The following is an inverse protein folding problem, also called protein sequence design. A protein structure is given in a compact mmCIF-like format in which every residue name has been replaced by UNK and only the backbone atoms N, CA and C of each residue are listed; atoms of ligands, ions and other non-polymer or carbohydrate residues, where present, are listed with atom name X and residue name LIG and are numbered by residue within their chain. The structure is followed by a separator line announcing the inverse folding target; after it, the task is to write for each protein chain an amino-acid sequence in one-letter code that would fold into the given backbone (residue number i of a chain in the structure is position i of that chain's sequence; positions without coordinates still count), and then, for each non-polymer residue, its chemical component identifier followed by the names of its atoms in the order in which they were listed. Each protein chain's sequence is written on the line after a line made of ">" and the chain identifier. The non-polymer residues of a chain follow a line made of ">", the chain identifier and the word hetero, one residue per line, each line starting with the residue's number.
data_IF_867796288718
#
_entry.id   IF_867796288718
#
_cell.length_a   1.000
_cell.length_b   1.000
_cell.length_c   1.000
_cell.angle_alpha   90.00
_cell.angle_beta   90.00
_cell.angle_gamma   90.00
#
_symmetry.space_group_name_H-M   'P 1'
#
loop_
_entity.id
_entity.type
_entity.pdbx_description
1 polymer ?
#
# COMPACT_ATOMS: atom_id res chain seq x y z
N UNK A 1 -3.87 -9.88 -33.41
CA UNK A 1 -2.71 -10.72 -32.19
C UNK A 1 -1.42 -9.26 -32.05
N UNK A 2 -2.31 -8.07 -31.63
CA UNK A 2 -0.98 -7.19 -30.70
C UNK A 2 -0.06 -7.94 -30.05
N UNK A 3 1.02 -7.56 -30.87
CA UNK A 3 2.36 -7.81 -29.76
C UNK A 3 2.37 -7.36 -28.26
N UNK A 4 2.94 -8.13 -27.37
CA UNK A 4 2.89 -7.60 -25.85
C UNK A 4 3.51 -5.87 -25.64
N UNK A 5 3.01 -4.95 -25.57
CA UNK A 5 3.79 -3.45 -25.49
C UNK A 5 4.85 -4.12 -24.57
N UNK A 6 6.21 -4.25 -24.57
CA UNK A 6 7.21 -4.76 -23.79
C UNK A 6 7.45 -3.30 -22.86
N UNK A 7 7.39 -3.64 -21.78
CA UNK A 7 7.80 -2.71 -20.87
C UNK A 7 9.33 -3.00 -20.83
N UNK A 8 10.10 -1.82 -20.98
CA UNK A 8 11.48 -1.90 -21.14
C UNK A 8 11.99 -1.66 -19.47
N UNK A 9 12.94 -3.18 -20.05
CA UNK A 9 13.69 -2.67 -18.54
C UNK A 9 14.77 -2.04 -18.74
N UNK A 10 14.54 -1.20 -17.50
CA UNK A 10 15.18 0.41 -17.35
C UNK A 10 16.70 0.14 -18.15
N UNK A 11 17.26 1.38 -18.58
CA UNK A 11 18.43 1.49 -19.59
C UNK A 11 19.51 1.14 -19.17
N UNK A 12 19.81 0.39 -17.79
CA UNK A 12 20.83 -0.12 -17.04
C UNK A 12 20.73 -1.94 -16.89
N UNK A 13 19.39 -2.46 -17.69
CA UNK A 13 19.25 -4.22 -17.67
C UNK A 13 18.31 -4.43 -16.24
N UNK A 14 17.91 -3.09 -15.43
CA UNK A 14 17.13 -3.64 -14.00
C UNK A 14 16.06 -2.48 -13.96
N UNK A 15 15.65 -3.05 -13.04
CA UNK A 15 13.95 -1.88 -12.40
C UNK A 15 14.38 -1.08 -11.27
N UNK A 16 15.09 -1.80 -10.16
CA UNK A 16 15.73 -1.21 -9.12
C UNK A 16 16.80 -0.47 -9.19
N UNK A 17 17.40 0.21 -8.39
CA UNK A 17 18.60 0.77 -7.33
C UNK A 17 19.31 -0.50 -6.69
N UNK A 18 20.05 -0.58 -7.49
CA UNK A 18 21.18 -1.95 -6.56
C UNK A 18 22.01 -1.65 -5.07
N UNK A 19 21.90 -0.02 -5.10
CA UNK A 19 22.79 0.08 -3.66
C UNK A 19 21.95 1.41 -3.12
N UNK A 20 20.58 0.80 -3.09
CA UNK A 20 19.59 1.72 -2.15
C UNK A 20 20.36 2.07 -0.95
N UNK A 21 20.06 3.60 -0.90
CA UNK A 21 19.83 3.68 0.81
C UNK A 21 19.41 3.53 1.47
N UNK A 22 18.66 2.54 2.78
CA UNK A 22 17.64 2.42 3.47
C UNK A 22 17.84 3.21 5.34
N UNK A 23 16.76 3.51 5.14
CA UNK A 23 16.19 4.50 6.31
C UNK A 23 15.51 3.62 7.30
N UNK A 24 15.59 3.40 8.11
CA UNK A 24 14.70 2.90 9.29
C UNK A 24 13.73 3.67 9.88
N UNK A 25 12.58 3.61 10.01
CA UNK A 25 11.66 4.82 10.08
C UNK A 25 10.93 4.11 11.48
N UNK A 26 10.46 4.14 12.83
CA UNK A 26 9.67 3.94 13.91
C UNK A 26 8.48 4.32 13.52
N UNK A 27 7.56 3.32 13.45
CA UNK A 27 5.86 4.06 12.69
C UNK A 27 4.98 3.34 14.01
N UNK A 28 5.03 3.32 15.09
CA UNK A 28 5.24 2.77 16.67
C UNK A 28 5.98 2.06 17.38
N UNK A 29 5.53 1.87 18.47
CA UNK A 29 6.69 1.20 19.57
C UNK A 29 7.13 -0.65 19.15
N UNK A 30 8.20 -0.16 18.65
CA UNK A 30 9.17 -1.09 18.79
C UNK A 30 8.46 -1.84 17.10
N UNK A 31 7.72 -0.95 16.20
CA UNK A 31 7.28 -1.37 14.82
C UNK A 31 8.26 -0.18 13.83
N UNK A 32 8.46 -0.81 13.03
CA UNK A 32 9.39 0.03 12.05
C UNK A 32 9.02 -0.08 10.38
N UNK A 33 9.21 0.92 9.76
CA UNK A 33 8.95 0.64 8.19
C UNK A 33 10.45 1.07 7.36
N UNK A 34 10.54 0.66 6.43
CA UNK A 34 11.69 1.10 5.78
C UNK A 34 11.52 1.34 4.48
N UNK A 35 12.31 2.31 4.67
CA UNK A 35 12.36 3.79 3.21
C UNK A 35 13.39 3.76 2.18
N UNK A 36 12.80 3.71 1.52
CA UNK A 36 14.20 3.84 0.30
C UNK A 36 13.61 4.77 -0.77
N UNK A 37 14.34 5.96 -0.66
CA UNK A 37 14.31 7.09 -1.58
C UNK A 37 15.41 6.24 -3.27
N UNK A 38 14.92 6.71 -4.54
CA UNK A 38 15.48 6.72 -5.57
C UNK A 38 15.27 5.37 -5.85
N UNK A 39 14.54 4.71 -5.47
CA UNK A 39 14.16 3.42 -5.69
C UNK A 39 14.43 2.61 -6.87
N UNK A 40 13.51 3.29 -8.07
CA UNK A 40 14.04 2.61 -9.44
C UNK A 40 14.80 3.55 -10.40
N UNK A 41 15.39 2.79 -10.97
CA UNK A 41 16.08 3.42 -12.10
C UNK A 41 15.78 4.15 -13.00
N UNK A 42 14.22 3.89 -13.53
CA UNK A 42 13.29 4.96 -14.51
C UNK A 42 12.15 5.09 -14.34
N UNK A 43 12.14 5.51 -13.10
CA UNK A 43 10.62 5.67 -12.52
C UNK A 43 9.36 6.81 -13.72
N UNK A 44 9.94 7.57 -14.48
CA UNK A 44 9.04 7.90 -15.80
C UNK A 44 9.02 6.85 -16.51
N UNK A 45 10.12 6.04 -17.09
CA UNK A 45 9.26 5.03 -17.68
C UNK A 45 8.04 4.27 -17.46
N UNK A 46 7.91 4.05 -16.24
CA UNK A 46 7.47 2.82 -15.58
C UNK A 46 5.83 3.98 -15.16
N UNK A 47 5.96 4.96 -14.91
CA UNK A 47 4.26 6.27 -15.25
C UNK A 47 4.13 6.03 -16.80
N UNK A 48 4.76 6.41 -17.80
CA UNK A 48 4.40 6.27 -18.87
C UNK A 48 4.45 5.34 -19.50
N UNK A 49 4.45 3.70 -19.41
CA UNK A 49 3.99 2.59 -19.43
C UNK A 49 2.57 2.47 -18.79
N UNK A 50 2.54 3.17 -17.57
CA UNK A 50 1.53 2.41 -16.74
C UNK A 50 -0.11 3.19 -17.42
N UNK A 51 0.23 4.85 -17.42
CA UNK A 51 -0.94 5.46 -18.26
C UNK A 51 -0.96 5.05 -19.56
N UNK A 52 -0.50 4.62 -20.85
CA UNK A 52 -0.77 3.65 -21.99
C UNK A 52 -1.50 2.67 -21.58
N UNK A 53 -1.96 2.05 -20.35
CA UNK A 53 -2.39 0.52 -19.91
C UNK A 53 -4.33 1.10 -19.17
N UNK A 54 -5.03 0.23 -19.16
CA UNK A 54 -6.17 0.58 -18.47
C UNK A 54 -6.58 0.07 -17.13
N UNK A 55 -6.69 0.82 -16.54
CA UNK A 55 -7.10 0.30 -14.65
C UNK A 55 -8.47 0.04 -14.65
N UNK A 56 -9.01 -1.40 -14.03
CA UNK A 56 -10.45 -1.71 -14.12
C UNK A 56 -10.69 -1.35 -12.17
N UNK A 57 -11.83 -0.65 -11.99
CA UNK A 57 -12.66 -0.68 -10.58
C UNK A 57 -12.20 -2.20 -10.07
N UNK A 58 -11.62 -1.54 -8.95
CA UNK A 58 -11.62 -2.77 -7.67
C UNK A 58 -12.56 -3.18 -7.09
N UNK A 59 -12.65 -4.93 -6.52
CA UNK A 59 -13.56 -5.07 -6.40
C UNK A 59 -14.44 -4.24 -5.39
N UNK A 60 -15.45 -4.35 -4.83
CA UNK A 60 -16.38 -3.39 -3.93
C UNK A 60 -15.64 -3.70 -2.70
N UNK A 61 -15.66 -2.43 -1.56
CA UNK A 61 -14.56 -2.67 -0.63
C UNK A 61 -13.42 -2.89 -0.42
N UNK A 62 -13.21 -3.51 -1.35
CA UNK A 62 -11.36 -4.11 -1.42
C UNK A 62 -10.23 -2.92 -1.75
N UNK A 63 -10.36 -1.61 -1.98
CA UNK A 63 -9.58 -0.80 -2.55
C UNK A 63 -10.67 0.56 -3.59
N UNK A 64 -10.01 2.01 -2.72
CA UNK A 64 -10.90 3.17 -2.99
C UNK A 64 -10.60 3.61 -4.32
N UNK A 65 -10.68 3.06 -5.60
CA UNK A 65 -9.99 3.59 -6.56
C UNK A 65 -10.18 2.12 -7.92
N UNK A 66 -8.92 2.45 -8.65
CA UNK A 66 -8.79 1.55 -9.47
C UNK A 66 -7.33 0.59 -9.76
N UNK A 67 -7.38 -0.90 -10.14
CA UNK A 67 -6.42 -1.07 -10.19
C UNK A 67 -5.83 -1.67 -11.58
N UNK A 68 -4.76 -2.34 -11.74
CA UNK A 68 -3.99 -2.88 -12.87
C UNK A 68 -2.91 -3.90 -12.18
N UNK A 69 -3.06 -5.18 -12.47
CA UNK A 69 -2.14 -6.15 -12.82
C UNK A 69 -0.66 -5.65 -13.10
N UNK A 70 0.41 -5.94 -12.25
CA UNK A 70 2.03 -5.95 -12.42
C UNK A 70 2.47 -7.08 -13.57
N UNK A 71 3.27 -6.76 -14.55
CA UNK A 71 3.95 -7.54 -14.95
C UNK A 71 4.75 -8.54 -14.44
N UNK A 72 4.87 -9.64 -14.79
CA UNK A 72 5.71 -10.49 -14.22
C UNK A 72 7.00 -10.19 -13.79
N UNK A 73 7.37 -9.85 -14.79
CA UNK A 73 9.22 -9.44 -14.95
C UNK A 73 9.77 -7.85 -13.65
N UNK A 74 9.13 -7.38 -13.72
CA UNK A 74 8.99 -6.26 -12.56
C UNK A 74 8.51 -6.83 -11.22
N UNK A 75 7.14 -8.17 -11.01
CA UNK A 75 6.57 -8.53 -9.77
C UNK A 75 8.56 -9.30 -9.83
N UNK A 76 9.04 -9.94 -10.47
CA UNK A 76 10.23 -10.76 -9.75
C UNK A 76 11.30 -10.04 -9.59
N UNK A 77 11.47 -9.11 -10.13
CA UNK A 77 12.74 -7.81 -9.79
C UNK A 77 12.53 -7.30 -8.35
N UNK A 78 10.75 -6.81 -7.80
CA UNK A 78 10.73 -6.24 -6.53
C UNK A 78 11.36 -7.61 -5.44
N UNK A 79 10.35 -9.07 -5.86
CA UNK A 79 10.52 -9.56 -5.21
C UNK A 79 12.52 -9.87 -4.96
N UNK A 80 13.21 -10.17 -5.94
CA UNK A 80 14.45 -9.81 -5.71
C UNK A 80 15.19 -8.79 -4.79
N UNK A 81 14.54 -7.43 -5.09
CA UNK A 81 15.38 -6.32 -4.47
C UNK A 81 14.25 -6.89 -2.61
N UNK A 82 13.34 -6.90 -2.62
CA UNK A 82 12.64 -7.04 -1.21
C UNK A 82 13.71 -8.26 -0.77
N UNK A 83 13.58 -9.54 -1.11
CA UNK A 83 14.74 -10.57 -0.65
C UNK A 83 16.09 -10.48 -0.53
N UNK A 84 16.73 -9.11 -1.19
CA UNK A 84 18.24 -8.88 -0.78
C UNK A 84 18.59 -7.85 0.28
N UNK A 85 17.77 -6.70 -0.09
CA UNK A 85 17.36 -5.88 0.75
C UNK A 85 16.45 -5.56 2.41
N UNK A 86 15.16 -6.29 2.17
CA UNK A 86 14.21 -5.87 3.58
C UNK A 86 14.20 -7.14 4.11
N UNK A 87 13.82 -8.18 3.57
CA UNK A 87 12.79 -9.41 4.28
C UNK A 87 13.68 -9.73 5.48
N UNK A 88 14.61 -9.84 5.48
CA UNK A 88 15.62 -10.33 6.71
C UNK A 88 15.39 -8.84 8.04
N UNK A 89 15.10 -7.54 7.73
CA UNK A 89 15.01 -6.69 8.74
C UNK A 89 13.26 -6.40 9.07
N UNK A 90 12.62 -6.83 8.28
CA UNK A 90 11.17 -7.63 8.56
C UNK A 90 11.42 -9.17 9.13
N UNK A 91 12.46 -9.27 9.91
CA UNK A 91 12.24 -10.74 10.48
C UNK A 91 11.33 -12.02 9.67
N UNK A 92 12.03 -11.76 8.07
CA UNK A 92 11.34 -12.73 7.43
C UNK A 92 12.52 -13.81 7.00
N UNK A 93 12.66 -15.10 7.15
CA UNK A 93 13.44 -16.01 6.25
C UNK A 93 12.97 -15.99 4.75
N UNK A 94 11.99 -16.37 4.70
CA UNK A 94 11.71 -16.58 3.03
C UNK A 94 10.71 -16.09 2.60
N UNK A 95 10.34 -15.52 1.29
CA UNK A 95 9.11 -15.61 1.01
C UNK A 95 8.85 -16.44 0.14
N UNK A 96 7.24 -17.04 0.42
CA UNK A 96 6.62 -17.95 -0.50
C UNK A 96 5.97 -17.72 -1.56
N UNK A 97 5.25 -16.37 -1.18
CA UNK A 97 4.33 -15.90 -2.40
C UNK A 97 4.74 -14.24 -2.33
N UNK A 98 4.49 -13.84 -3.52
CA UNK A 98 4.37 -12.50 -3.98
C UNK A 98 3.46 -12.01 -5.23
N UNK A 99 2.90 -10.63 -4.74
CA UNK A 99 2.38 -10.45 -6.11
C UNK A 99 2.00 -9.07 -5.72
N UNK A 100 2.24 -8.08 -6.83
CA UNK A 100 2.01 -6.90 -7.03
C UNK A 100 0.90 -6.08 -8.10
N UNK A 101 0.74 -4.78 -7.84
CA UNK A 101 0.01 -3.87 -8.67
C UNK A 101 -0.16 -2.74 -8.27
N UNK A 102 -0.24 -2.02 -9.31
CA UNK A 102 -0.70 -0.78 -9.81
C UNK A 102 -1.77 -0.83 -8.81
N UNK A 103 -1.71 0.67 -8.37
CA UNK A 103 -3.03 1.08 -7.49
C UNK A 103 -2.94 2.54 -7.99
N UNK A 104 -4.34 2.98 -8.36
CA UNK A 104 -4.69 4.42 -8.44
C UNK A 104 -5.79 4.82 -7.33
N UNK A 105 -5.73 5.81 -6.80
CA UNK A 105 -6.86 6.04 -5.78
C UNK A 105 -7.88 7.19 -6.43
N UNK A 106 -8.75 7.09 -6.67
CA UNK A 106 -9.94 8.08 -7.64
C UNK A 106 -10.92 8.02 -6.80
N UNK A 107 -11.39 7.79 -5.96
CA UNK A 107 -12.58 7.92 -4.94
C UNK A 107 -12.57 9.11 -4.70
N UNK A 108 -13.76 10.06 -4.27
CA UNK A 108 -13.99 10.81 -3.60
C UNK A 108 -14.28 10.32 -2.05
N UNK A 109 -14.50 10.91 -0.89
CA UNK A 109 -15.12 10.78 0.43
C UNK A 109 -16.33 9.79 0.36
N UNK A 110 -17.21 11.02 -0.25
CA UNK A 110 -18.71 10.33 -0.22
C UNK A 110 -18.74 8.98 -0.53
N UNK A 111 -18.01 8.54 -1.83
CA UNK A 111 -18.08 7.10 -2.49
C UNK A 111 -17.46 6.34 -2.00
N UNK A 112 -17.02 6.62 -0.66
CA UNK A 112 -16.12 5.64 0.15
C UNK A 112 -16.71 4.52 0.53
N UNK A 113 -16.59 3.52 0.97
CA UNK A 113 -17.52 2.32 1.68
C UNK A 113 -16.97 2.19 3.53
N UNK A 114 -17.66 1.77 4.24
CA UNK A 114 -17.38 2.31 5.87
C UNK A 114 -16.11 0.81 5.53
N UNK A 115 -15.79 -0.14 5.13
CA UNK A 115 -14.28 -0.97 5.00
C UNK A 115 -13.09 0.16 4.62
N UNK A 116 -13.05 1.37 3.91
CA UNK A 116 -12.40 2.29 3.37
C UNK A 116 -12.17 3.49 4.11
N UNK A 117 -12.74 3.58 5.42
CA UNK A 117 -12.61 4.85 5.82
C UNK A 117 -11.78 4.57 7.02
N UNK A 118 -11.29 3.42 7.46
CA UNK A 118 -10.66 3.27 8.16
C UNK A 118 -8.84 2.42 8.05
N UNK A 119 -7.76 2.10 8.77
CA UNK A 119 -6.78 1.52 9.34
C UNK A 119 -7.48 0.04 8.61
N UNK A 120 -6.52 -0.81 7.89
CA UNK A 120 -6.39 -1.98 7.51
C UNK A 120 -5.02 -3.01 8.19
N UNK A 121 -5.61 -3.94 7.63
CA UNK A 121 -4.33 -4.96 8.03
C UNK A 121 -4.39 -5.87 6.55
N UNK A 122 -3.06 -5.75 5.67
CA UNK A 122 -2.99 -6.97 4.98
C UNK A 122 -2.99 -8.06 5.24
N UNK A 123 -3.64 -9.06 4.39
CA UNK A 123 -3.82 -10.75 4.64
C UNK A 123 -2.79 -11.54 3.63
N UNK A 124 -2.23 -12.60 4.02
CA UNK A 124 -2.10 -13.42 2.57
C UNK A 124 -2.77 -14.68 3.18
N UNK A 125 -3.23 -15.31 2.01
CA UNK A 125 -4.09 -16.63 2.84
C UNK A 125 -3.18 -18.15 2.96
N UNK A 126 -1.69 -17.84 3.58
CA UNK A 126 -0.79 -18.89 4.09
C UNK A 126 -0.28 -18.80 5.25
N UNK A 127 -0.96 -19.78 6.15
CA UNK A 127 -0.49 -19.95 7.61
C UNK A 127 0.88 -20.88 7.84
N UNK A 128 1.97 -20.33 8.50
CA UNK A 128 2.08 -19.12 9.29
C UNK A 128 3.17 -18.34 8.69
N UNK A 129 2.44 -17.79 7.90
CA UNK A 129 2.99 -16.62 7.42
C UNK A 129 3.16 -15.12 7.94
N UNK A 130 4.32 -14.29 8.03
CA UNK A 130 3.99 -12.72 7.91
C UNK A 130 3.94 -12.32 6.25
N UNK A 131 2.93 -11.43 6.74
CA UNK A 131 2.64 -10.76 4.99
C UNK A 131 3.75 -9.14 5.59
N UNK A 132 4.62 -9.84 4.43
CA UNK A 132 4.97 -8.04 4.34
C UNK A 132 4.22 -7.24 2.98
N UNK A 133 4.44 -5.75 3.24
CA UNK A 133 3.87 -5.08 2.30
C UNK A 133 4.61 -3.97 1.82
N UNK A 134 4.72 -3.43 0.65
CA UNK A 134 4.89 -2.37 0.09
C UNK A 134 4.32 -1.14 -0.42
N UNK A 135 4.66 0.10 -0.36
CA UNK A 135 4.07 0.74 -1.67
C UNK A 135 5.21 1.70 -1.88
N UNK A 136 5.34 1.94 -3.31
CA UNK A 136 6.03 2.65 -4.17
C UNK A 136 4.94 3.89 -4.66
N UNK A 137 5.43 4.67 -4.56
CA UNK A 137 4.88 6.51 -4.48
C UNK A 137 5.56 6.78 -6.18
N UNK A 138 4.45 6.58 -6.90
CA UNK A 138 4.59 6.54 -8.72
C UNK A 138 4.46 8.60 -8.95
N UNK A 139 4.09 9.79 -7.98
CA UNK A 139 3.76 10.88 -8.17
C UNK A 139 4.61 12.01 -7.64
N UNK A 140 4.24 13.27 -7.83
CA UNK A 140 5.40 14.25 -7.50
C UNK A 140 4.83 15.22 -6.63
N UNK A 141 3.34 15.77 -6.72
CA UNK A 141 2.16 16.59 -5.81
C UNK A 141 2.56 15.44 -4.97
N UNK A 142 3.52 15.53 -3.55
CA UNK A 142 3.67 15.06 -2.05
C UNK A 142 2.10 15.49 -0.87
N UNK A 143 1.13 16.46 -1.61
CA UNK A 143 0.32 16.80 -1.10
C UNK A 143 -1.08 14.86 -1.32
N UNK A 144 -0.47 14.38 -2.30
CA UNK A 144 -1.46 13.18 -2.44
C UNK A 144 -1.05 12.21 -1.46
N UNK A 145 -0.33 12.33 -0.50
CA UNK A 145 -0.32 11.98 0.74
C UNK A 145 0.70 11.15 1.18
N UNK A 146 0.57 9.99 1.67
CA UNK A 146 1.51 9.03 2.05
C UNK A 146 1.45 7.27 2.58
N UNK A 147 1.45 6.80 3.67
CA UNK A 147 1.32 6.24 4.34
C UNK A 147 1.16 6.21 6.17
N UNK A 148 0.00 6.02 6.26
CA UNK A 148 0.03 6.31 8.04
C UNK A 148 -0.10 5.22 8.81
N UNK A 149 0.51 4.66 10.44
CA UNK A 149 0.54 3.68 10.65
C UNK A 149 -0.51 4.11 11.94
N UNK A 150 -1.20 3.04 12.37
CA UNK A 150 -2.45 2.66 13.50
C UNK A 150 -2.35 1.73 14.83
N UNK A 151 -2.63 2.16 15.84
CA UNK A 151 -2.91 1.01 16.89
C UNK A 151 -4.43 0.98 17.19
N UNK A 152 -5.17 0.21 17.67
CA UNK A 152 -6.67 -0.26 18.08
C UNK A 152 -6.65 0.33 19.63
N UNK A 153 -7.30 1.09 19.67
CA UNK A 153 -7.77 1.49 21.17
C UNK A 153 -8.74 0.66 22.04
N UNK A 154 -9.39 -0.27 21.17
CA UNK A 154 -10.59 -0.74 21.32
C UNK A 154 -10.11 -2.33 21.93
N UNK A 155 -10.53 -3.10 22.82
CA UNK A 155 -10.07 -4.72 22.84
C UNK A 155 -10.75 -5.46 21.32
N UNK A 156 -9.93 -6.89 21.20
CA UNK A 156 -9.87 -7.32 20.10
C UNK A 156 -11.15 -7.78 19.31
N UNK A 157 -12.11 -8.22 19.99
CA UNK A 157 -13.30 -8.41 19.83
C UNK A 157 -14.07 -7.18 19.29
N UNK A 158 -14.26 -5.92 20.11
CA UNK A 158 -14.45 -5.01 19.48
C UNK A 158 -14.15 -4.57 18.22
N UNK A 159 -12.86 -4.71 18.02
CA UNK A 159 -12.06 -4.84 16.92
C UNK A 159 -12.96 -5.55 15.50
N UNK A 160 -12.30 -6.61 15.91
CA UNK A 160 -13.10 -7.61 14.79
C UNK A 160 -15.00 -7.69 14.69
N UNK A 161 -15.72 -6.98 15.52
CA UNK A 161 -16.70 -6.32 15.62
C UNK A 161 -17.12 -5.52 14.76
N UNK A 162 -16.04 -4.29 14.73
CA UNK A 162 -16.35 -3.51 13.78
C UNK A 162 -15.74 -3.75 12.85
N UNK A 163 -15.00 -4.26 12.34
CA UNK A 163 -14.36 -4.65 11.18
C UNK A 163 -15.50 -5.44 10.61
N UNK A 164 -16.02 -6.78 10.75
CA UNK A 164 -17.24 -6.96 10.44
C UNK A 164 -17.92 -6.24 9.63
N UNK A 165 -18.61 -5.34 11.05
CA UNK A 165 -19.75 -4.51 10.59
C UNK A 165 -19.46 -3.31 9.33
N UNK A 166 -18.11 -2.95 9.16
CA UNK A 166 -17.85 -2.39 8.28
C UNK A 166 -17.63 -3.15 6.73
N UNK A 167 -17.80 -4.46 6.79
CA UNK A 167 -18.51 -4.94 5.04
C UNK A 167 -19.93 -5.54 5.66
N UNK A 168 -20.32 -5.49 6.28
CA UNK A 168 -22.01 -6.36 6.57
C UNK A 168 -23.34 -4.74 6.56
N UNK A 169 -22.64 -3.59 7.27
CA UNK A 169 -23.63 -2.34 7.10
C UNK A 169 -23.54 -1.79 6.07
N UNK A 170 -24.59 -0.86 5.94
CA UNK A 170 -24.94 0.32 5.40
C UNK A 170 -24.43 1.15 6.07
N UNK A 171 -23.56 2.50 4.73
CA UNK A 171 -23.28 3.43 5.48
C UNK A 171 -23.38 4.26 6.59
N UNK A 172 -24.89 4.67 6.53
CA UNK A 172 -26.26 5.30 7.52
C UNK A 172 -25.67 4.73 9.06
N UNK A 173 -25.96 3.17 8.60
CA UNK A 173 -25.97 2.38 10.47
C UNK A 173 -24.24 1.91 10.70
N UNK A 174 -23.50 1.54 9.97
CA UNK A 174 -22.11 2.05 10.79
C UNK A 174 -22.00 3.21 11.01
N UNK A 175 -22.20 4.21 10.43
CA UNK A 175 -21.66 5.60 10.98
C UNK A 175 -22.51 6.06 12.50
N UNK A 176 -23.63 5.35 12.66
CA UNK A 176 -24.42 5.87 13.58
C UNK A 176 -23.86 5.06 14.96
N UNK A 177 -23.16 3.27 14.38
CA UNK A 177 -22.56 2.98 15.57
C UNK A 177 -21.66 3.09 16.19
N UNK A 178 -20.61 3.46 15.05
CA UNK A 178 -19.29 3.84 15.36
C UNK A 178 -18.78 5.20 15.97
N UNK A 179 -19.70 6.60 15.19
CA UNK A 179 -19.47 8.13 15.42
C UNK A 179 -18.14 8.15 14.26
N UNK A 180 -18.43 7.35 13.31
CA UNK A 180 -17.38 7.57 11.97
C UNK A 180 -17.62 7.99 10.45
N UNK A 181 -17.16 8.51 9.73
CA UNK A 181 -17.93 9.14 9.06
C UNK A 181 -17.08 8.77 7.41
N UNK A 182 -17.44 9.24 6.21
CA UNK A 182 -17.19 9.01 5.33
C UNK A 182 -15.54 10.04 5.07
N UNK A 183 -14.48 8.93 4.37
CA UNK A 183 -12.91 9.58 4.55
C UNK A 183 -11.96 9.02 4.50
N UNK A 184 -10.49 9.72 4.50
CA UNK A 184 -9.63 9.31 3.82
C UNK A 184 -9.16 9.02 5.53
N UNK A 185 -8.94 7.59 6.24
CA UNK A 185 -8.21 8.28 7.43
C UNK A 185 -6.91 8.95 7.82
N UNK A 186 -6.25 10.33 8.62
CA UNK A 186 -5.56 10.79 8.67
C UNK A 186 -5.38 11.52 10.28
N UNK A 187 -5.68 10.66 10.78
CA UNK A 187 -5.70 11.23 12.29
C UNK A 187 -6.23 10.37 13.44
N UNK A 188 -5.76 10.43 14.52
CA UNK A 188 -6.69 9.35 15.55
C UNK A 188 -7.75 9.61 16.03
N UNK A 189 -8.83 8.98 15.86
CA UNK A 189 -9.85 8.74 16.26
C UNK A 189 -10.28 7.91 17.81
N UNK A 190 -11.75 7.54 18.02
CA UNK A 190 -11.40 6.77 19.19
C UNK A 190 -11.82 5.46 19.36
N UNK A 191 -11.26 4.99 18.02
CA UNK A 191 -11.15 3.54 17.70
C UNK A 191 -9.84 3.13 17.50
N UNK A 192 -8.80 3.72 17.30
CA UNK A 192 -7.44 3.89 16.90
C UNK A 192 -6.41 4.54 17.19
N UNK A 193 -5.42 5.08 17.58
CA UNK A 193 -4.53 6.15 17.65
C UNK A 193 -3.59 5.92 16.30
N UNK A 194 -3.42 6.80 15.71
CA UNK A 194 -2.38 7.32 14.56
C UNK A 194 -0.88 7.09 15.59
N UNK A 195 -0.01 5.90 15.33
CA UNK A 195 1.30 5.68 15.93
C UNK A 195 2.69 6.07 14.84
N UNK A 196 2.54 6.16 13.35
CA UNK A 196 3.12 6.84 12.62
C UNK A 196 2.60 7.09 11.64
N UNK A 197 3.81 7.93 10.92
CA UNK A 197 3.31 8.85 9.07
C UNK A 197 4.62 8.62 8.13
N UNK A 198 4.74 8.07 7.44
CA UNK A 198 6.14 8.17 6.26
C UNK A 198 4.83 8.74 4.87
N UNK A 199 5.71 10.18 4.71
CA UNK A 199 5.41 11.00 3.56
C UNK A 199 5.59 10.46 2.71
N UNK A 200 4.66 10.64 1.39
CA UNK A 200 5.27 9.88 -0.06
C UNK A 200 6.34 10.92 -0.35
N UNK A 201 7.09 10.34 -1.13
CA UNK A 201 7.93 10.80 -2.14
C UNK A 201 8.23 10.62 -3.35
N UNK A 202 8.47 11.20 -4.80
CA UNK A 202 8.68 10.74 -6.23
C UNK A 202 9.52 9.81 -5.63
N UNK A 203 9.86 8.57 -6.48
CA UNK A 203 10.56 7.26 -6.61
C UNK A 203 10.89 6.77 -5.24
N UNK A 204 10.36 7.34 -4.14
CA UNK A 204 10.11 6.25 -2.85
C UNK A 204 9.31 5.54 -2.96
N UNK A 205 9.81 4.23 -2.05
CA UNK A 205 9.32 2.81 -1.96
C UNK A 205 9.54 2.23 -0.46
N UNK A 206 8.09 2.30 0.52
CA UNK A 206 8.43 1.87 1.32
C UNK A 206 8.31 0.30 1.44
N UNK A 207 8.32 -0.51 2.65
CA UNK A 207 8.29 -1.67 2.97
C UNK A 207 7.73 -1.75 4.50
N UNK A 208 7.05 -2.71 4.88
CA UNK A 208 6.65 -2.65 6.48
C UNK A 208 5.62 -3.95 6.76
N UNK A 209 5.49 -4.36 7.92
CA UNK A 209 4.56 -5.67 8.26
C UNK A 209 3.38 -5.18 8.03
N UNK A 210 2.71 -5.98 6.88
CA UNK A 210 1.62 -5.59 6.59
C UNK A 210 0.16 -6.34 7.80
N UNK A 211 0.53 -6.85 9.09
CA UNK A 211 -0.19 -7.45 9.84
C UNK A 211 -0.38 -6.07 10.55
N UNK A 212 0.46 -4.70 10.64
CA UNK A 212 0.14 -3.56 11.53
C UNK A 212 -0.75 -3.30 10.81
N UNK A 213 -1.93 -2.33 11.63
CA UNK A 213 -2.78 -1.34 10.96
C UNK A 213 -2.07 -0.17 10.47
N UNK A 214 -2.73 -0.05 9.35
CA UNK A 214 -2.36 0.93 8.24
C UNK A 214 -3.33 1.88 7.07
N UNK A 215 -3.56 2.61 6.39
CA UNK A 215 -3.77 3.36 5.75
C UNK A 215 -3.01 4.38 4.50
N UNK A 216 -3.90 4.53 3.53
CA UNK A 216 -2.83 5.50 2.96
C UNK A 216 -3.61 6.63 3.52
N UNK A 217 -2.46 8.02 4.06
CA UNK A 217 -3.02 9.08 4.47
C UNK A 217 -3.23 10.27 3.39
N UNK A 218 -3.88 10.23 3.21
CA UNK A 218 -5.04 11.16 1.73
C UNK A 218 -5.21 12.21 2.43
N UNK A 219 -5.20 13.53 3.00
CA UNK A 219 -5.38 14.81 3.55
C UNK A 219 -6.01 15.44 2.29
N UNK A 220 -5.88 15.88 1.35
CA UNK A 220 -6.46 16.38 0.03
C UNK A 220 -6.85 15.37 -0.80
N UNK A 221 -8.14 14.83 -0.71
CA UNK A 221 -9.41 13.94 -1.78
C UNK A 221 -9.31 14.54 -2.62
N UNK A 222 -9.27 16.13 -2.59
CA UNK A 222 -9.83 16.83 -4.05
C UNK A 222 -8.81 16.97 -5.20
N UNK A 223 -7.49 16.57 -4.59
CA UNK A 223 -6.29 16.14 -5.86
C UNK A 223 -6.63 15.03 -6.48
N UNK A 224 -7.07 13.90 -5.74
CA UNK A 224 -7.66 12.53 -6.47
C UNK A 224 -7.96 12.76 -8.25
N UNK A 225 -7.20 12.02 -9.05
CA UNK A 225 -7.55 11.55 -10.64
C UNK A 225 -7.33 10.11 -10.84
N UNK A 226 -8.13 10.09 -11.69
CA UNK A 226 -7.95 8.60 -12.62
C UNK A 226 -6.83 8.51 -13.87
N UNK A 227 -6.04 9.66 -13.71
CA UNK A 227 -5.04 9.76 -14.63
C UNK A 227 -3.66 9.27 -13.74
N UNK A 228 -2.74 8.72 -14.52
CA UNK A 228 -2.11 7.50 -14.46
C UNK A 228 -0.71 8.87 -13.79
N UNK A 229 -0.46 9.48 -14.57
CA UNK A 229 0.10 10.87 -14.35
C UNK A 229 0.25 12.21 -13.15
N UNK A 230 -0.76 11.91 -12.74
CA UNK A 230 -1.64 13.56 -12.16
C UNK A 230 -1.97 12.85 -10.35
N UNK A 231 -2.61 11.61 -10.70
CA UNK A 231 -3.37 10.94 -9.66
C UNK A 231 -2.20 10.53 -8.82
N UNK A 232 -2.91 9.69 -7.58
CA UNK A 232 -2.08 8.94 -6.47
C UNK A 232 -1.65 7.60 -7.22
N UNK A 233 -0.88 7.92 -7.61
CA UNK A 233 -0.50 6.46 -8.45
C UNK A 233 1.01 5.70 -7.63
N UNK A 234 0.34 4.25 -7.24
CA UNK A 234 1.33 3.98 -6.90
C UNK A 234 1.64 2.00 -7.12
N UNK A 235 2.93 1.26 -6.82
CA UNK A 235 3.11 0.06 -7.46
C UNK A 235 2.97 -0.07 -5.68
N UNK A 236 1.79 -1.40 -5.74
CA UNK A 236 1.94 -1.86 -4.55
C UNK A 236 2.02 -3.67 -4.26
N UNK A 237 3.58 -3.98 -3.43
CA UNK A 237 3.67 -4.86 -3.55
C UNK A 237 3.05 -5.94 -1.75
N UNK A 238 3.17 -6.96 -2.01
CA UNK A 238 2.51 -7.75 -0.95
C UNK A 238 3.35 -9.29 -0.95
N UNK A 239 4.48 -9.59 0.11
CA UNK A 239 5.42 -10.62 0.24
C UNK A 239 4.68 -11.58 1.47
N UNK A 240 4.60 -12.54 1.25
CA UNK A 240 4.03 -13.84 1.80
C UNK A 240 5.12 -14.29 2.15
N UNK A 241 5.53 -14.22 3.61
CA UNK A 241 6.86 -14.99 4.08
C UNK A 241 6.73 -15.79 5.27
N UNK A 242 7.70 -16.94 5.20
CA UNK A 242 7.49 -17.36 6.49
C UNK A 242 8.56 -16.85 7.42
N UNK A 243 8.35 -16.77 9.04
CA UNK A 243 9.42 -16.17 9.51
C UNK A 243 10.45 -17.36 10.17
N UNK A 244 11.37 -16.48 10.70
CA UNK A 244 12.32 -17.41 11.21
C UNK A 244 12.25 -18.13 12.63
N UNK A 245 12.83 -19.13 12.70
CA UNK A 245 12.56 -19.96 14.08
C UNK A 245 12.87 -18.97 14.92
N UNK A 246 12.15 -18.14 16.13
CA UNK A 246 13.07 -17.51 17.42
C UNK A 246 13.88 -18.70 17.87
#
# INVERSE_FOLDING_TARGET
>A
MSLPLSYPVGHAGRFFNATPRIDEVEVGPGQFCYVVDDALIDPEGLVAWADRHRFEPAEANAYPGRLMDCVPTLEQSLDGFFTHHIRRRLGARRTVGMYARFSLVTLAPAALQPGQWQCHRDRVAIDPALCAASVLYLFRDVRLGGTAFYRPRCTAVQLERMLGDAQALGVAEFSARYGVGPGYMTASNDHFEQTGHVPAAWNRLVFYDGGQFHSGHIAHPELLSDGARHGRLTLNGFFACRRGAS
#
